data_IF_361040104695
#
_entry.id   IF_361040104695
#
_cell.length_a   1.000
_cell.length_b   1.000
_cell.length_c   1.000
_cell.angle_alpha   90.00
_cell.angle_beta   90.00
_cell.angle_gamma   90.00
#
_symmetry.space_group_name_H-M   'P 1'
#
loop_
_entity.id
_entity.type
_entity.pdbx_description
1 polymer ?
#
# COMPACT_ATOMS: atom_id res chain seq x y z
N UNK A 1 -4.82 16.81 18.69
CA UNK A 1 -5.54 18.03 17.34
C UNK A 1 -4.70 17.90 15.76
N UNK A 2 -5.77 17.55 14.78
CA UNK A 2 -5.30 16.91 13.14
C UNK A 2 -5.03 18.17 12.96
N UNK A 3 -4.19 18.39 12.65
CA UNK A 3 -3.14 19.72 11.79
C UNK A 3 -3.86 19.93 10.43
N UNK A 4 -4.85 18.55 9.92
CA UNK A 4 -5.58 18.87 8.47
C UNK A 4 -6.94 19.16 8.89
N UNK A 5 -6.56 20.12 7.73
CA UNK A 5 -8.41 20.78 7.23
C UNK A 5 -8.84 19.39 6.55
N UNK A 6 -10.27 19.91 6.44
CA UNK A 6 -11.21 18.75 5.92
C UNK A 6 -10.77 18.72 4.42
N UNK A 7 -10.33 19.63 3.42
CA UNK A 7 -9.92 19.56 2.11
C UNK A 7 -8.76 18.75 1.81
N UNK A 8 -7.80 19.08 2.74
CA UNK A 8 -6.48 18.27 2.89
C UNK A 8 -7.21 16.62 3.46
N UNK A 9 -7.74 16.25 4.28
CA UNK A 9 -8.12 15.26 4.34
C UNK A 9 -9.21 14.26 3.16
N UNK A 10 -9.93 14.78 2.44
CA UNK A 10 -10.36 14.55 1.37
C UNK A 10 -9.33 14.12 0.23
N UNK A 11 -8.31 14.94 0.25
CA UNK A 11 -7.42 14.73 -0.74
C UNK A 11 -6.36 13.89 -0.67
N UNK A 12 -6.24 13.55 0.47
CA UNK A 12 -5.47 12.57 1.37
C UNK A 12 -6.04 10.89 0.93
N UNK A 13 -7.86 10.92 1.14
CA UNK A 13 -8.39 9.76 1.19
C UNK A 13 -8.44 9.14 -0.08
N UNK A 14 -8.58 10.15 -0.61
CA UNK A 14 -8.55 10.26 -2.53
C UNK A 14 -7.21 9.71 -2.89
N UNK A 15 -6.05 10.00 -2.78
CA UNK A 15 -4.76 9.85 -3.18
C UNK A 15 -4.95 8.56 -2.67
N UNK A 16 -5.37 7.88 -1.00
CA UNK A 16 -5.29 6.63 -0.66
C UNK A 16 -5.81 5.52 -1.60
N UNK A 17 -7.23 6.16 -2.07
CA UNK A 17 -8.16 5.48 -2.78
C UNK A 17 -7.50 5.10 -4.49
N UNK A 18 -6.66 6.04 -5.10
CA UNK A 18 -6.06 5.76 -5.94
C UNK A 18 -5.06 4.49 -6.00
N UNK A 19 -4.19 4.84 -4.98
CA UNK A 19 -2.84 3.51 -4.69
C UNK A 19 -3.44 2.45 -4.48
N UNK A 20 -4.84 2.24 -4.00
CA UNK A 20 -5.66 1.03 -3.68
C UNK A 20 -6.08 0.47 -5.58
N UNK A 21 -6.72 1.39 -6.00
CA UNK A 21 -7.29 1.07 -7.00
C UNK A 21 -5.72 0.43 -7.95
N UNK A 22 -4.63 1.14 -8.09
CA UNK A 22 -3.57 0.64 -8.99
C UNK A 22 -2.73 -0.60 -8.12
N UNK A 23 -3.11 -1.22 -7.22
CA UNK A 23 -3.05 -2.53 -6.70
C UNK A 23 -3.71 -3.47 -6.90
N UNK A 24 -4.75 -3.18 -6.73
CA UNK A 24 -5.88 -4.04 -7.09
C UNK A 24 -5.93 -4.45 -8.93
N UNK A 25 -5.41 -3.84 -9.54
CA UNK A 25 -4.99 -3.73 -10.87
C UNK A 25 -3.98 -5.05 -11.28
N UNK A 26 -3.23 -4.90 -10.33
CA UNK A 26 -2.03 -5.59 -10.05
C UNK A 26 -1.88 -6.99 -9.73
N UNK A 27 -2.91 -6.92 -8.82
CA UNK A 27 -3.43 -8.24 -8.15
C UNK A 27 -4.48 -8.91 -9.36
N UNK A 28 -5.62 -8.23 -10.06
CA UNK A 28 -5.86 -9.04 -10.95
C UNK A 28 -4.92 -9.55 -12.03
N UNK A 29 -3.83 -8.88 -12.35
CA UNK A 29 -2.94 -9.68 -13.09
C UNK A 29 -2.13 -10.67 -12.67
N UNK A 30 -1.52 -10.91 -11.62
CA UNK A 30 -0.79 -11.89 -10.30
C UNK A 30 -2.16 -13.02 -11.08
N UNK A 31 -3.24 -12.84 -10.12
CA UNK A 31 -3.97 -13.78 -9.94
C UNK A 31 -4.53 -14.37 -11.86
N UNK A 32 -4.69 -13.21 -12.75
CA UNK A 32 -4.68 -14.25 -14.07
C UNK A 32 -3.49 -15.44 -14.42
N UNK A 33 -2.54 -14.85 -14.03
CA UNK A 33 -1.26 -15.23 -14.28
C UNK A 33 -0.69 -17.14 -13.08
N UNK A 34 -2.01 -16.99 -11.81
CA UNK A 34 -2.04 -17.85 -11.32
C UNK A 34 -1.28 -19.52 -11.09
N UNK A 35 -2.12 -20.27 -12.61
CA UNK A 35 -1.73 -21.33 -12.96
C UNK A 35 -1.04 -21.54 -14.73
N UNK A 36 -0.38 -20.19 -14.28
CA UNK A 36 0.80 -20.09 -15.56
C UNK A 36 1.90 -20.80 -15.23
N UNK A 37 2.14 -21.82 -16.56
CA UNK A 37 3.27 -22.60 -16.45
C UNK A 37 4.76 -22.70 -17.50
N UNK A 38 4.43 -21.76 -18.11
CA UNK A 38 5.55 -21.29 -19.18
C UNK A 38 6.63 -20.13 -18.56
N UNK A 39 7.62 -20.42 -19.02
CA UNK A 39 8.65 -19.62 -18.23
C UNK A 39 8.63 -17.90 -18.17
N UNK A 40 7.64 -17.66 -19.46
CA UNK A 40 7.20 -16.22 -20.20
C UNK A 40 6.79 -15.26 -19.14
N UNK A 41 4.91 -16.31 -18.83
CA UNK A 41 4.35 -16.11 -17.52
C UNK A 41 4.86 -16.28 -16.35
N UNK A 42 5.78 -17.07 -15.95
CA UNK A 42 5.99 -17.15 -14.79
C UNK A 42 6.83 -15.85 -14.26
N UNK A 43 7.82 -15.34 -15.23
CA UNK A 43 8.62 -13.72 -15.59
C UNK A 43 7.77 -12.99 -15.22
N UNK A 44 6.66 -12.94 -15.93
CA UNK A 44 5.74 -11.89 -15.54
C UNK A 44 4.94 -11.80 -14.67
N UNK A 45 4.64 -13.24 -13.80
CA UNK A 45 3.85 -13.04 -12.90
C UNK A 45 4.65 -12.59 -11.71
N UNK A 46 6.09 -12.29 -11.57
CA UNK A 46 6.99 -12.39 -10.85
C UNK A 46 7.27 -11.03 -10.59
N UNK A 47 7.53 -10.40 -11.49
CA UNK A 47 7.78 -8.77 -12.37
C UNK A 47 5.90 -8.12 -11.52
N UNK A 48 4.82 -8.61 -11.75
CA UNK A 48 3.64 -7.64 -11.39
C UNK A 48 3.62 -8.62 -9.74
N UNK A 49 4.48 -9.38 -9.41
CA UNK A 49 4.16 -9.82 -7.94
C UNK A 49 5.05 -8.97 -7.28
N UNK A 50 6.32 -8.39 -7.56
CA UNK A 50 7.53 -7.42 -7.06
C UNK A 50 7.01 -6.49 -7.19
N UNK A 51 6.20 -5.73 -8.19
CA UNK A 51 5.57 -4.70 -8.49
C UNK A 51 4.47 -4.27 -7.37
N UNK A 52 3.29 -5.11 -6.96
CA UNK A 52 2.70 -5.93 -6.16
C UNK A 52 3.00 -5.02 -4.46
N UNK A 53 4.07 -5.92 -3.85
CA UNK A 53 4.54 -5.78 -2.99
C UNK A 53 5.28 -4.44 -2.94
N UNK A 54 5.90 -3.83 -3.79
CA UNK A 54 6.79 -2.53 -3.62
C UNK A 54 5.24 -1.59 -3.16
N UNK A 55 3.88 -1.52 -4.59
CA UNK A 55 2.64 -1.13 -4.21
C UNK A 55 2.39 -1.22 -2.41
N UNK A 56 2.14 -2.61 -2.24
CA UNK A 56 1.79 -2.85 -0.53
C UNK A 56 2.66 -1.92 0.93
N UNK A 57 3.95 -2.24 0.12
CA UNK A 57 4.75 -1.17 1.28
C UNK A 57 4.37 0.55 1.00
N UNK A 58 4.55 1.13 -0.13
CA UNK A 58 3.67 2.62 -0.18
C UNK A 58 2.89 2.71 0.23
N UNK A 59 1.82 1.64 0.24
CA UNK A 59 0.12 2.30 0.77
C UNK A 59 0.53 1.68 2.37
N UNK A 60 1.21 1.28 2.58
CA UNK A 60 1.47 0.59 4.47
C UNK A 60 2.11 2.33 4.94
N UNK A 61 3.42 2.74 4.57
CA UNK A 61 4.45 3.73 4.54
C UNK A 61 3.47 5.07 4.98
N UNK A 62 2.37 5.29 3.44
CA UNK A 62 1.22 6.78 3.44
C UNK A 62 0.70 6.65 4.42
N UNK A 63 -0.06 5.24 5.05
CA UNK A 63 -1.14 5.03 5.91
C UNK A 63 -1.23 5.80 7.06
N UNK A 64 0.41 5.49 7.68
CA UNK A 64 1.12 5.70 8.81
C UNK A 64 1.33 7.28 8.90
N UNK A 65 1.52 7.79 7.60
CA UNK A 65 1.73 9.62 7.49
C UNK A 65 0.36 10.13 7.78
N UNK A 66 -0.53 9.15 6.73
CA UNK A 66 -1.44 10.13 6.67
C UNK A 66 -2.79 9.97 7.78
N UNK A 67 -2.71 9.04 8.54
CA UNK A 67 -3.31 8.63 9.94
C UNK A 67 -2.35 9.21 11.18
N UNK A 68 -1.37 10.02 11.20
CA UNK A 68 -0.53 10.37 12.25
C UNK A 68 -1.03 11.80 12.10
N UNK A 69 -1.11 12.21 10.86
CA UNK A 69 -1.48 13.87 10.79
C UNK A 69 -3.26 13.71 10.82
N UNK A 70 -3.69 13.20 10.84
CA UNK A 70 -5.21 13.36 10.70
C UNK A 70 -5.63 13.25 11.96
N UNK A 71 -4.75 12.95 13.07
CA UNK A 71 -4.65 12.76 14.89
C UNK A 71 -5.08 11.23 14.85
N UNK A 72 -5.14 10.28 14.21
CA UNK A 72 -5.73 8.67 14.34
C UNK A 72 -4.16 7.85 15.11
N UNK A 73 -4.08 8.92 15.90
CA UNK A 73 -2.74 8.00 16.43
C UNK A 73 -2.35 6.82 16.48
N UNK A 74 -3.43 5.93 17.50
CA UNK A 74 -3.60 4.72 17.48
C UNK A 74 -3.32 3.55 16.05
N UNK A 75 -3.96 4.32 15.02
CA UNK A 75 -4.39 3.53 13.80
C UNK A 75 -2.41 3.41 13.51
N UNK A 76 -2.39 4.85 13.11
CA UNK A 76 -1.36 5.09 12.58
C UNK A 76 -0.17 4.49 13.61
N UNK A 77 -0.15 4.22 14.85
CA UNK A 77 0.69 3.34 15.31
C UNK A 77 0.25 1.44 14.90
N UNK A 78 -0.50 1.44 14.89
CA UNK A 78 -0.86 -0.26 14.43
C UNK A 78 -0.37 -0.36 13.15
N UNK A 79 -0.28 0.54 12.29
CA UNK A 79 0.13 0.43 11.02
C UNK A 79 1.92 0.66 11.19
N UNK A 80 2.28 1.23 11.65
CA UNK A 80 3.66 1.14 12.19
C UNK A 80 4.32 0.16 12.59
N UNK A 81 3.25 -0.71 13.39
CA UNK A 81 3.99 -2.07 14.23
C UNK A 81 4.20 -2.95 13.27
N UNK A 82 2.94 -3.16 12.02
CA UNK A 82 2.99 -4.10 11.21
C UNK A 82 4.15 -3.60 10.12
N UNK A 83 4.72 -2.53 9.39
CA UNK A 83 5.86 -2.04 8.76
C UNK A 83 6.96 -2.15 9.56
N UNK A 84 7.14 -1.73 10.86
CA UNK A 84 8.43 -2.54 11.78
C UNK A 84 8.62 -4.19 11.60
N UNK A 85 7.44 -4.80 11.62
CA UNK A 85 7.36 -6.16 11.69
C UNK A 85 7.76 -6.47 10.63
N UNK A 86 7.82 -5.85 9.27
CA UNK A 86 7.95 -6.10 7.95
C UNK A 86 9.46 -5.75 7.52
N UNK A 87 9.94 -5.07 8.43
CA UNK A 87 11.46 -4.79 8.12
C UNK A 87 11.69 -3.22 7.46
N UNK A 88 10.36 -2.85 7.30
CA UNK A 88 10.01 -1.30 6.33
C UNK A 88 10.06 0.26 7.45
N UNK A 89 9.75 -0.09 8.52
CA UNK A 89 10.35 0.77 9.42
C UNK A 89 11.15 0.92 10.31
N UNK A 90 12.09 1.73 10.45
CA UNK A 90 13.49 1.79 12.07
C UNK A 90 13.26 3.11 12.54
N UNK A 91 13.23 2.81 13.91
CA UNK A 91 12.73 3.56 14.93
C UNK A 91 11.81 4.05 15.62
#
# INVERSE_FOLDING_TARGET
MSDMTDEEIVRAVRGMAAMQAEREKLAERVSALRTAVSPEDLAERNRFGEAMAKMDTKILLESIEVLGRMGMTLASQACYAVAKEEGLATH
#
